data_IF_015508236926
#
_entry.id   IF_015508236926
#
_cell.length_a   1.000
_cell.length_b   1.000
_cell.length_c   1.000
_cell.angle_alpha   90.00
_cell.angle_beta   90.00
_cell.angle_gamma   90.00
#
_symmetry.space_group_name_H-M   'P 1'
#
loop_
_entity.id
_entity.type
_entity.pdbx_description
1 polymer ?
#
# COMPACT_ATOMS: atom_id res chain seq x y z
N UNK A 1 -15.82 -10.35 20.07
CA UNK A 1 -15.01 -9.11 19.94
C UNK A 1 -13.65 -10.12 18.27
N UNK A 2 -14.75 -9.18 17.72
CA UNK A 2 -14.37 -9.98 16.36
C UNK A 2 -12.58 -8.74 15.67
N UNK A 3 -11.65 -9.64 15.41
CA UNK A 3 -10.83 -8.97 15.32
C UNK A 3 -10.55 -8.87 14.17
N UNK A 4 -9.98 -7.01 14.12
CA UNK A 4 -9.33 -6.56 12.95
C UNK A 4 -8.63 -7.36 11.58
N UNK A 5 -9.48 -7.34 10.69
CA UNK A 5 -8.96 -8.10 9.33
C UNK A 5 -7.76 -6.99 8.61
N UNK A 6 -7.10 -6.52 9.40
CA UNK A 6 -6.40 -5.48 8.87
C UNK A 6 -4.80 -6.16 8.96
N UNK A 7 -3.81 -6.33 8.58
CA UNK A 7 -2.39 -7.15 9.03
C UNK A 7 -1.87 -5.65 9.63
N UNK A 8 -1.67 -5.06 10.48
CA UNK A 8 -1.18 -4.21 11.54
C UNK A 8 0.48 -3.68 11.08
N UNK A 9 1.25 -5.26 10.67
CA UNK A 9 2.43 -5.52 10.50
C UNK A 9 2.77 -4.86 8.95
N UNK A 10 1.93 -4.94 8.38
CA UNK A 10 1.65 -4.86 6.92
C UNK A 10 1.83 -3.71 6.61
N UNK A 11 0.60 -2.94 7.40
CA UNK A 11 0.21 -1.42 7.58
C UNK A 11 1.14 -0.19 7.65
N UNK A 12 2.17 -1.02 8.70
CA UNK A 12 3.08 -0.45 9.50
C UNK A 12 4.21 -0.24 8.47
N UNK A 13 4.32 -1.47 7.53
CA UNK A 13 5.46 -1.38 6.44
C UNK A 13 4.82 -0.49 5.21
N UNK A 14 3.96 -0.26 5.10
CA UNK A 14 3.29 0.31 3.84
C UNK A 14 3.63 2.11 4.32
N UNK A 15 3.10 2.75 5.99
CA UNK A 15 3.14 3.53 5.99
C UNK A 15 4.36 4.19 6.05
N UNK A 16 5.45 3.26 6.52
CA UNK A 16 6.93 4.05 6.41
C UNK A 16 7.27 3.98 5.03
N UNK A 17 7.08 3.20 4.32
CA UNK A 17 7.34 3.50 3.06
C UNK A 17 6.32 4.61 2.02
N UNK A 18 5.36 4.57 2.34
CA UNK A 18 4.92 5.92 1.74
C UNK A 18 5.62 7.15 2.67
N UNK A 19 6.13 7.05 3.84
CA UNK A 19 6.93 8.12 4.33
C UNK A 19 7.96 8.38 3.84
N UNK A 20 8.82 7.58 3.52
CA UNK A 20 10.05 7.37 2.57
C UNK A 20 10.01 7.88 0.88
N UNK A 21 8.93 7.40 -0.11
CA UNK A 21 8.53 7.94 -1.15
C UNK A 21 7.91 9.02 -1.45
N UNK A 22 7.04 9.63 -0.10
CA UNK A 22 6.90 10.81 0.11
C UNK A 22 8.09 11.84 0.17
N UNK A 23 9.11 11.76 1.19
CA UNK A 23 10.11 11.97 1.27
C UNK A 23 11.37 12.59 0.09
N UNK A 24 11.15 10.69 -0.77
CA UNK A 24 12.17 10.88 -1.71
C UNK A 24 11.69 12.17 -3.44
N UNK A 25 10.00 11.77 -2.86
CA UNK A 25 9.73 12.86 -4.12
C UNK A 25 9.55 14.28 -3.85
N UNK A 26 9.75 14.59 -2.60
CA UNK A 26 9.40 15.76 -2.05
C UNK A 26 7.67 16.24 -1.89
N UNK A 27 6.87 14.97 -2.16
CA UNK A 27 5.27 14.76 -2.33
C UNK A 27 4.33 14.93 -1.04
N UNK A 28 3.49 15.47 -0.56
CA UNK A 28 2.85 15.14 0.58
C UNK A 28 2.55 13.36 0.66
N UNK A 29 2.41 12.36 1.63
CA UNK A 29 2.05 11.33 1.75
C UNK A 29 0.71 11.16 1.48
N UNK A 30 -0.45 12.03 1.26
CA UNK A 30 -1.44 11.49 0.86
C UNK A 30 -1.14 11.64 -0.87
N UNK A 31 -0.56 12.28 -1.44
CA UNK A 31 -0.51 11.76 -2.97
C UNK A 31 0.54 10.91 -3.15
N UNK A 32 1.10 10.31 -2.49
CA UNK A 32 1.74 8.73 -2.23
C UNK A 32 0.41 7.82 -2.23
N UNK A 33 -0.26 7.57 -1.05
CA UNK A 33 -0.96 6.66 -1.10
C UNK A 33 -1.75 7.29 0.02
N UNK A 34 -2.94 7.50 0.06
CA UNK A 34 -4.15 7.79 1.19
C UNK A 34 -4.53 6.48 2.22
N UNK A 35 -4.95 7.15 3.16
CA UNK A 35 -4.60 6.01 4.51
C UNK A 35 -6.00 4.92 4.05
N UNK A 36 -6.90 5.52 3.50
CA UNK A 36 -7.54 4.56 3.05
C UNK A 36 -7.11 3.43 2.11
N UNK A 37 -6.42 3.89 1.22
CA UNK A 37 -5.53 2.37 0.49
C UNK A 37 -4.78 1.92 0.81
N UNK A 38 -4.20 2.60 1.83
CA UNK A 38 -2.94 1.54 2.63
C UNK A 38 -3.87 0.52 3.71
N UNK A 39 -4.90 0.96 4.18
CA UNK A 39 -5.95 0.18 5.03
C UNK A 39 -6.30 -1.20 4.36
N UNK A 40 -6.74 -0.78 2.73
CA UNK A 40 -7.34 -1.52 2.16
C UNK A 40 -5.78 -2.29 1.74
N UNK A 41 -4.73 -2.44 0.86
CA UNK A 41 -3.90 -2.76 1.09
C UNK A 41 -3.28 -3.53 2.16
N UNK A 42 -3.38 -3.23 3.36
CA UNK A 42 -3.35 -4.35 4.56
C UNK A 42 -3.94 -5.60 4.64
N UNK A 43 -5.55 -5.13 4.66
CA UNK A 43 -6.51 -5.56 4.46
C UNK A 43 -6.31 -7.02 3.45
N UNK A 44 -6.42 -6.92 1.94
CA UNK A 44 -7.00 -7.34 0.63
C UNK A 44 -5.65 -8.16 0.39
N UNK A 45 -4.27 -7.69 0.88
CA UNK A 45 -3.20 -8.25 0.89
C UNK A 45 -3.01 -8.99 -0.78
N UNK A 46 -3.21 -7.78 -1.92
CA UNK A 46 -3.22 -8.08 -3.08
C UNK A 46 -1.46 -8.56 -3.77
N UNK A 47 -1.71 -9.76 -3.81
CA UNK A 47 -0.33 -10.64 -4.16
C UNK A 47 -0.19 -9.68 -5.85
N UNK A 48 -1.10 -9.27 -6.45
CA UNK A 48 -0.58 -9.36 -7.98
C UNK A 48 -0.93 -8.05 -8.56
N UNK A 49 -0.53 -7.20 -9.59
CA UNK A 49 -0.49 -5.93 -10.19
C UNK A 49 -2.54 -6.00 -10.12
N UNK A 50 -2.91 -7.17 -10.94
CA UNK A 50 -4.56 -7.16 -11.01
C UNK A 50 -5.41 -6.72 -10.20
N UNK A 51 -4.97 -7.30 -9.22
CA UNK A 51 -5.53 -6.82 -7.88
C UNK A 51 -5.18 -5.70 -7.26
N UNK A 52 -4.13 -5.05 -7.02
CA UNK A 52 -3.40 -3.95 -6.73
C UNK A 52 -4.34 -2.55 -7.08
N UNK A 53 -4.95 -3.07 -8.52
CA UNK A 53 -6.06 -2.23 -10.00
C UNK A 53 -7.37 -2.06 -9.49
N UNK A 54 -7.62 -3.14 -8.58
CA UNK A 54 -9.43 -3.17 -7.63
C UNK A 54 -9.16 -2.31 -6.45
N UNK A 55 -7.93 -1.91 -5.67
CA UNK A 55 -7.59 -1.46 -4.50
C UNK A 55 -8.29 0.09 -4.66
N UNK A 56 -9.31 0.28 -3.85
CA UNK A 56 -9.48 2.06 -3.87
C UNK A 56 -8.68 3.23 -3.88
N UNK A 57 -8.54 3.89 -4.48
CA UNK A 57 -7.44 5.09 -4.28
C UNK A 57 -6.05 4.86 -4.92
N UNK A 58 -6.08 3.15 -5.45
CA UNK A 58 -4.77 2.73 -6.26
C UNK A 58 -4.71 3.28 -7.38
N UNK A 59 -4.46 4.69 -8.24
CA UNK A 59 -4.40 5.15 -9.85
C UNK A 59 -2.96 4.27 -10.06
N UNK A 60 -3.48 4.40 -11.65
CA UNK A 60 -2.38 3.60 -12.94
C UNK A 60 -0.96 4.12 -12.94
N UNK A 61 -0.87 5.78 -12.20
CA UNK A 61 0.81 6.12 -12.22
C UNK A 61 1.17 5.63 -10.66
N UNK A 62 0.98 5.16 -9.89
CA UNK A 62 1.01 4.51 -8.70
C UNK A 62 1.38 2.90 -9.09
N UNK A 63 0.75 2.57 -9.49
CA UNK A 63 0.93 1.04 -10.23
C UNK A 63 2.07 0.74 -11.18
N UNK A 64 2.16 1.91 -11.57
CA UNK A 64 3.53 1.57 -12.61
C UNK A 64 4.47 2.69 -11.81
N UNK A 65 4.77 3.14 -10.75
CA UNK A 65 5.54 3.57 -10.18
C UNK A 65 6.22 2.42 -8.94
N UNK A 66 5.27 1.77 -8.50
CA UNK A 66 5.86 1.46 -6.79
C UNK A 66 4.68 0.38 -7.08
N UNK A 67 3.93 -0.62 -8.10
CA UNK A 67 3.65 -1.62 -8.18
C UNK A 67 4.57 -3.05 -7.26
N UNK A 68 5.74 -3.18 -7.94
CA UNK A 68 6.85 -4.20 -7.64
C UNK A 68 7.32 -4.10 -6.19
N UNK A 69 7.62 -2.26 -5.96
CA UNK A 69 8.07 -2.62 -4.52
C UNK A 69 6.67 -2.59 -3.45
N UNK A 70 5.17 -2.37 -3.56
CA UNK A 70 3.99 -2.58 -2.56
C UNK A 70 3.79 -3.95 -3.05
N UNK A 71 4.03 -4.77 -4.15
CA UNK A 71 3.95 -6.43 -4.25
C UNK A 71 4.87 -7.19 -3.60
N UNK A 72 6.44 -6.43 -3.44
CA UNK A 72 7.30 -7.63 -2.81
C UNK A 72 6.99 -7.47 -1.21
N UNK A 73 6.80 -5.86 -0.27
CA UNK A 73 6.66 -5.70 0.70
C UNK A 73 5.31 -6.74 1.07
N UNK A 74 3.95 -6.84 0.36
CA UNK A 74 3.06 -7.45 0.47
C UNK A 74 2.79 -9.08 0.53
N UNK A 75 4.46 -9.47 -0.46
CA UNK A 75 4.65 -10.50 -0.33
C UNK A 75 5.48 -10.99 0.95
N UNK A 76 5.93 -10.30 1.45
CA UNK A 76 7.26 -10.67 2.57
C UNK A 76 6.04 -10.81 4.08
N UNK A 77 5.04 -10.54 3.80
CA UNK A 77 3.83 -10.42 4.98
C UNK A 77 2.75 -11.37 4.67
N UNK A 78 2.29 -12.39 3.79
CA UNK A 78 1.54 -12.28 3.09
C UNK A 78 1.58 -14.01 3.37
#
# INVERSE_FOLDING_TARGET
MAQKDIDEALLQVLEAWRADEAARRSLPRYIVADNKTLEALARDKPATISKLKLVHGVGPKMIELYADDLLVMIKEHA
#
